data_IF_934232346687
#
_entry.id   IF_934232346687
#
_cell.length_a   1.000
_cell.length_b   1.000
_cell.length_c   1.000
_cell.angle_alpha   90.00
_cell.angle_beta   90.00
_cell.angle_gamma   90.00
#
_symmetry.space_group_name_H-M   'P 1'
#
loop_
_entity.id
_entity.type
_entity.pdbx_description
1 polymer ?
#
# COMPACT_ATOMS: atom_id res chain seq x y z
N UNK A 1 -28.45 -32.96 -22.84
CA UNK A 1 -29.43 -31.81 -22.12
C UNK A 1 -28.89 -31.63 -20.91
N UNK A 2 -28.61 -32.90 -19.41
CA UNK A 2 -28.33 -32.74 -18.49
C UNK A 2 -26.58 -31.88 -18.69
N UNK A 3 -25.90 -32.09 -19.03
CA UNK A 3 -24.50 -32.21 -19.32
C UNK A 3 -24.41 -30.34 -19.16
N UNK A 4 -25.39 -29.94 -20.55
CA UNK A 4 -25.07 -28.42 -20.85
C UNK A 4 -25.73 -27.60 -19.75
N UNK A 5 -26.37 -28.20 -19.08
CA UNK A 5 -27.30 -27.20 -17.64
C UNK A 5 -26.24 -27.18 -16.47
N UNK A 6 -25.21 -28.33 -16.46
CA UNK A 6 -24.21 -28.14 -15.23
C UNK A 6 -23.42 -27.07 -15.98
N UNK A 7 -23.05 -27.33 -17.01
CA UNK A 7 -21.66 -26.07 -17.73
C UNK A 7 -22.68 -24.46 -17.53
N UNK A 8 -23.51 -24.46 -17.80
CA UNK A 8 -24.27 -23.15 -17.75
C UNK A 8 -24.45 -22.85 -16.32
N UNK A 9 -24.56 -23.48 -15.48
CA UNK A 9 -24.88 -23.87 -13.95
C UNK A 9 -23.04 -22.94 -13.32
N UNK A 10 -22.73 -23.99 -14.29
CA UNK A 10 -21.07 -23.58 -13.19
C UNK A 10 -20.26 -22.13 -13.99
N UNK A 11 -21.04 -21.64 -15.42
CA UNK A 11 -20.67 -20.07 -15.63
C UNK A 11 -21.64 -19.03 -14.98
N UNK A 12 -22.42 -19.28 -14.30
CA UNK A 12 -23.33 -18.65 -13.62
C UNK A 12 -22.68 -18.59 -12.10
N UNK A 13 -22.05 -19.98 -11.85
CA UNK A 13 -21.39 -19.46 -10.71
C UNK A 13 -19.57 -18.86 -10.56
N UNK A 14 -19.31 -18.97 -12.06
CA UNK A 14 -18.12 -18.66 -11.90
C UNK A 14 -18.02 -16.33 -12.74
N UNK A 15 -18.85 -16.12 -13.17
CA UNK A 15 -19.59 -14.94 -13.42
C UNK A 15 -19.45 -14.18 -12.19
N UNK A 16 -18.81 -13.34 -12.13
CA UNK A 16 -19.21 -12.03 -10.93
C UNK A 16 -17.65 -12.44 -10.10
N UNK A 17 -16.60 -12.82 -10.25
CA UNK A 17 -15.11 -12.49 -9.70
C UNK A 17 -15.19 -10.85 -9.92
N UNK A 18 -15.63 -9.92 -9.10
CA UNK A 18 -15.48 -9.04 -9.15
C UNK A 18 -13.63 -7.78 -8.84
N UNK A 19 -12.90 -7.98 -9.39
CA UNK A 19 -11.61 -7.18 -8.90
C UNK A 19 -11.84 -5.70 -8.57
N UNK A 20 -11.72 -5.04 -7.68
CA UNK A 20 -11.62 -3.35 -7.32
C UNK A 20 -10.30 -3.01 -7.21
N UNK A 21 -9.97 -2.64 -8.54
CA UNK A 21 -8.62 -1.69 -8.63
C UNK A 21 -8.72 -0.42 -8.34
N UNK A 22 -7.94 -0.12 -6.86
CA UNK A 22 -7.57 1.32 -6.79
C UNK A 22 -6.07 1.98 -6.62
N UNK A 23 -5.99 2.85 -7.23
CA UNK A 23 -4.52 3.32 -6.70
C UNK A 23 -4.79 4.77 -5.56
N UNK A 24 -3.48 4.62 -5.41
CA UNK A 24 -3.00 6.06 -4.26
C UNK A 24 -2.09 6.93 -5.14
N UNK A 25 -2.25 8.44 -4.96
CA UNK A 25 -0.96 9.19 -5.11
C UNK A 25 -0.87 9.59 -3.67
N UNK A 26 0.60 9.77 -3.68
CA UNK A 26 0.65 10.25 -2.19
C UNK A 26 2.29 11.24 -1.75
N UNK A 27 2.44 12.46 -1.45
CA UNK A 27 3.59 12.77 -1.23
C UNK A 27 3.61 13.03 -0.26
N UNK A 28 5.07 13.91 0.85
CA UNK A 28 5.40 13.74 1.55
C UNK A 28 6.96 14.08 1.64
N UNK A 29 7.39 14.43 2.94
CA UNK A 29 8.64 14.90 3.51
C UNK A 29 9.13 14.50 4.64
N UNK A 30 10.11 13.65 4.53
CA UNK A 30 10.90 12.44 5.56
C UNK A 30 11.81 13.83 6.26
N UNK A 31 11.75 13.63 7.50
CA UNK A 31 12.65 14.50 8.43
C UNK A 31 13.60 13.97 9.68
N UNK A 32 14.84 14.31 9.46
CA UNK A 32 15.49 13.30 10.57
C UNK A 32 16.69 14.62 11.21
N UNK A 33 16.27 14.66 12.42
CA UNK A 33 17.13 15.46 13.04
C UNK A 33 18.16 15.06 13.54
N UNK A 34 18.42 13.69 14.17
CA UNK A 34 19.42 13.01 14.53
C UNK A 34 20.25 12.19 13.44
N UNK A 35 20.45 12.19 12.39
CA UNK A 35 20.63 11.68 11.43
C UNK A 35 20.38 12.11 9.59
N UNK A 36 20.20 13.29 9.81
CA UNK A 36 19.88 13.88 8.45
C UNK A 36 20.40 12.83 7.02
N UNK A 37 22.07 12.46 7.11
CA UNK A 37 22.21 11.19 5.81
C UNK A 37 21.64 10.53 5.65
N UNK A 38 20.48 9.68 6.98
CA UNK A 38 19.47 8.98 7.00
C UNK A 38 18.47 9.11 5.51
N UNK A 39 18.43 9.95 5.61
CA UNK A 39 16.68 10.38 4.47
C UNK A 39 17.68 9.38 3.54
N UNK A 40 18.83 9.92 2.65
CA UNK A 40 19.27 9.01 1.72
C UNK A 40 18.73 7.61 1.50
N UNK A 41 18.90 6.39 2.78
CA UNK A 41 18.82 5.47 2.64
C UNK A 41 17.36 4.44 3.03
N UNK A 42 16.43 6.16 3.29
CA UNK A 42 14.91 6.05 3.85
C UNK A 42 14.38 4.92 2.37
N UNK A 43 13.63 4.13 2.61
CA UNK A 43 12.27 3.73 1.44
C UNK A 43 11.17 4.09 2.01
N UNK A 44 10.57 4.07 1.35
CA UNK A 44 8.72 4.71 1.46
C UNK A 44 8.24 3.41 0.46
N UNK A 45 7.23 2.82 1.39
CA UNK A 45 6.37 1.59 0.23
C UNK A 45 5.04 2.12 1.07
N UNK A 46 4.20 2.22 -0.10
CA UNK A 46 2.77 1.81 -0.37
C UNK A 46 2.16 0.72 -0.31
N UNK A 47 1.41 -0.28 0.74
CA UNK A 47 0.99 -1.26 1.00
C UNK A 47 -0.48 -1.44 0.99
N UNK A 48 -1.23 -2.41 0.28
CA UNK A 48 -2.25 -2.87 0.75
C UNK A 48 -2.67 -3.85 1.75
N UNK A 49 -3.36 -3.31 2.54
CA UNK A 49 -3.66 -4.05 4.14
C UNK A 49 -4.34 -5.35 3.77
N UNK A 50 -4.24 -6.37 4.00
CA UNK A 50 -5.27 -7.85 3.58
C UNK A 50 -5.23 -8.26 5.18
N UNK A 51 -5.67 -10.14 5.43
CA UNK A 51 -6.08 -10.51 5.91
C UNK A 51 -5.11 -9.93 7.14
N UNK A 52 -6.21 -10.26 8.36
CA UNK A 52 -5.57 -9.66 9.58
C UNK A 52 -5.39 -10.85 10.52
N UNK A 53 -4.32 -11.24 11.10
CA UNK A 53 -3.74 -11.67 12.40
C UNK A 53 -3.57 -13.40 11.85
N UNK A 54 -4.71 -14.05 11.81
CA UNK A 54 -4.12 -15.68 11.23
C UNK A 54 -4.48 -15.75 9.69
N UNK A 55 -5.19 -15.07 9.45
CA UNK A 55 -5.79 -14.60 7.80
C UNK A 55 -4.60 -14.01 7.04
N UNK A 56 -3.95 -13.18 7.94
CA UNK A 56 -2.59 -12.43 7.08
C UNK A 56 -1.21 -13.60 6.00
N UNK A 57 -1.66 -14.88 6.58
CA UNK A 57 -1.03 -15.97 6.50
C UNK A 57 -1.44 -16.67 5.04
N UNK A 58 -2.77 -16.54 4.79
CA UNK A 58 -3.62 -16.55 3.70
C UNK A 58 -3.25 -15.59 2.55
N UNK A 59 -3.54 -14.43 3.00
CA UNK A 59 -3.95 -12.87 2.38
C UNK A 59 -2.95 -12.30 2.66
N UNK A 60 -1.81 -12.07 2.63
CA UNK A 60 -0.69 -11.09 3.39
C UNK A 60 -0.85 -9.86 2.80
N UNK A 61 -0.31 -8.70 3.53
CA UNK A 61 -0.13 -6.87 2.57
C UNK A 61 0.16 -6.73 1.61
N UNK A 62 -0.27 -6.79 0.50
CA UNK A 62 0.75 -6.82 -0.88
C UNK A 62 1.25 -5.62 -0.88
N UNK A 63 2.42 -5.15 -2.07
CA UNK A 63 3.11 -4.26 -2.34
C UNK A 63 2.59 -3.50 -3.45
N UNK A 64 2.08 -1.94 -3.41
CA UNK A 64 1.44 -1.58 -4.11
C UNK A 64 2.24 -0.28 -5.01
N UNK A 65 3.28 0.02 -4.16
CA UNK A 65 4.29 1.17 -4.78
C UNK A 65 5.60 1.25 -3.51
N UNK A 66 6.70 1.41 -4.22
CA UNK A 66 7.64 1.69 -3.59
C UNK A 66 8.71 2.73 -4.16
N UNK A 67 9.28 3.42 -3.23
CA UNK A 67 10.27 4.58 -3.72
C UNK A 67 11.31 3.97 -2.54
N UNK A 68 12.76 4.12 -3.13
CA UNK A 68 13.75 4.15 -2.40
C UNK A 68 15.09 4.63 -2.69
N UNK A 69 16.09 4.26 -2.32
CA UNK A 69 17.51 4.99 -1.93
C UNK A 69 18.17 5.71 -3.52
N UNK A 70 17.72 5.56 -4.48
CA UNK A 70 18.09 5.77 -5.63
C UNK A 70 16.34 6.72 -6.36
N UNK A 71 15.58 6.44 -6.14
CA UNK A 71 13.97 7.23 -6.28
C UNK A 71 13.65 8.72 -5.76
N UNK A 72 14.24 8.81 -4.62
CA UNK A 72 14.01 10.22 -3.73
C UNK A 72 14.47 11.13 -4.82
N UNK A 73 13.85 11.76 -4.81
CA UNK A 73 13.69 13.47 -5.77
C UNK A 73 15.08 14.52 -5.43
N UNK A 74 14.87 14.17 -3.82
CA UNK A 74 15.89 15.07 -3.39
C UNK A 74 16.69 14.36 -1.89
N UNK A 75 18.03 15.07 -1.93
CA UNK A 75 18.73 14.77 -0.86
C UNK A 75 17.92 15.76 0.64
N UNK A 76 16.68 16.04 0.09
CA UNK A 76 15.52 17.16 1.34
C UNK A 76 14.46 16.01 1.74
N UNK A 77 14.54 14.67 1.29
CA UNK A 77 13.71 13.62 1.87
C UNK A 77 12.22 13.93 1.57
N UNK A 78 12.16 14.49 -0.23
CA UNK A 78 10.85 14.95 -0.18
C UNK A 78 10.34 13.69 -1.06
N UNK A 79 9.42 12.77 -1.11
CA UNK A 79 8.53 11.96 -1.48
C UNK A 79 7.55 12.15 -2.87
N UNK A 80 7.19 11.06 -3.74
CA UNK A 80 6.26 11.05 -4.61
C UNK A 80 5.65 9.49 -4.61
N UNK A 81 4.85 9.15 -3.98
CA UNK A 81 4.79 7.44 -4.77
C UNK A 81 3.23 7.38 -5.15
N UNK A 82 3.32 6.39 -6.09
CA UNK A 82 2.03 6.05 -7.03
C UNK A 82 2.04 4.57 -6.93
N UNK A 83 1.03 4.23 -6.70
CA UNK A 83 1.04 2.31 -6.63
C UNK A 83 -0.57 2.82 -6.84
N UNK A 84 -1.26 0.66 -7.05
CA UNK A 84 -2.47 0.21 -7.23
C UNK A 84 -2.07 -1.56 -6.41
N UNK A 85 -3.30 -1.57 -5.80
CA UNK A 85 -3.95 -2.44 -5.11
C UNK A 85 -5.12 -3.35 -5.89
N UNK A 86 -5.19 -4.46 -6.02
CA UNK A 86 -6.40 -5.31 -6.19
C UNK A 86 -6.72 -6.42 -5.56
N UNK A 87 -7.84 -5.43 -4.97
CA UNK A 87 -8.88 -6.80 -4.12
C UNK A 87 -9.96 -7.67 -4.80
N UNK A 88 -10.03 -8.58 -4.62
CA UNK A 88 -11.15 -9.66 -4.99
C UNK A 88 -12.27 -9.49 -4.16
N UNK A 89 -13.52 -9.51 -4.93
CA UNK A 89 -14.83 -8.96 -4.22
C UNK A 89 -15.06 -10.56 -3.16
N UNK A 90 -14.40 -11.12 -2.04
CA UNK A 90 -14.86 -12.39 -1.21
C UNK A 90 -16.31 -12.34 -1.21
N UNK A 91 -17.41 -11.30 -1.13
CA UNK A 91 -18.35 -11.38 -0.49
C UNK A 91 -19.39 -10.64 -1.68
N UNK A 92 -20.37 -11.48 -2.53
CA UNK A 92 -21.00 -11.05 -3.39
C UNK A 92 -21.75 -9.47 -3.13
N UNK A 93 -21.74 -8.69 -3.83
CA UNK A 93 -22.04 -7.15 -3.77
C UNK A 93 -21.06 -6.46 -2.54
N UNK A 94 -20.44 -6.83 -2.07
CA UNK A 94 -19.87 -5.76 -0.94
C UNK A 94 -18.06 -5.78 -2.04
N UNK A 95 -18.14 -4.41 -2.08
CA UNK A 95 -16.44 -4.46 -2.41
C UNK A 95 -15.72 -4.47 -1.66
N UNK A 96 -14.68 -5.27 -1.89
CA UNK A 96 -13.52 -5.03 -1.06
C UNK A 96 -12.64 -4.01 -1.99
N UNK A 97 -12.28 -3.32 -1.14
CA UNK A 97 -11.09 -2.06 -1.74
C UNK A 97 -9.65 -2.29 -0.70
N UNK A 98 -9.05 -1.97 -1.81
CA UNK A 98 -7.97 -1.95 -1.16
C UNK A 98 -7.99 -1.09 0.15
N UNK A 99 -7.04 -1.17 1.35
CA UNK A 99 -6.93 -0.44 2.58
C UNK A 99 -5.52 -0.25 2.92
N UNK A 100 -5.40 0.78 1.83
CA UNK A 100 -3.78 1.49 1.53
C UNK A 100 -3.27 1.94 2.82
N UNK A 101 -1.47 1.49 3.35
CA UNK A 101 -1.22 2.42 4.12
C UNK A 101 0.29 2.61 3.80
N UNK A 102 0.85 3.10 4.76
CA UNK A 102 2.37 3.63 4.27
C UNK A 102 3.68 3.00 5.33
N UNK A 103 4.47 2.12 4.82
CA UNK A 103 5.82 1.93 5.62
C UNK A 103 6.82 2.62 5.27
N UNK A 104 8.09 3.19 6.27
CA UNK A 104 8.64 4.04 5.68
C UNK A 104 10.02 3.31 7.16
N UNK A 105 10.03 2.49 6.14
CA UNK A 105 11.97 2.01 6.92
C UNK A 105 13.44 3.36 6.37
N UNK A 106 13.63 3.32 7.68
CA UNK A 106 14.72 4.27 7.91
C UNK A 106 15.85 3.93 8.88
N UNK A 107 17.23 4.95 8.90
CA UNK A 107 18.47 4.82 9.56
C UNK A 107 18.04 6.40 10.63
N UNK A 108 17.39 6.44 10.65
CA UNK A 108 17.37 7.97 11.58
C UNK A 108 18.07 7.61 12.88
N UNK A 109 17.25 6.89 14.67
CA UNK A 109 17.62 6.28 15.40
C UNK A 109 18.27 5.80 15.59
N UNK A 110 18.62 4.82 14.68
CA UNK A 110 19.60 3.82 14.67
C UNK A 110 19.95 2.94 13.64
N UNK A 111 21.08 2.98 13.08
CA UNK A 111 21.87 2.24 12.11
C UNK A 111 21.18 1.07 11.86
N UNK A 112 20.33 -0.10 12.59
CA UNK A 112 19.80 -1.72 12.65
C UNK A 112 18.78 -0.65 11.56
N UNK A 113 17.93 0.29 11.90
CA UNK A 113 16.93 0.83 10.74
C UNK A 113 15.60 0.21 11.37
N UNK A 114 14.87 1.25 11.90
CA UNK A 114 13.09 1.70 12.30
C UNK A 114 12.03 1.20 11.47
N UNK A 115 11.11 0.98 11.59
CA UNK A 115 9.73 1.13 10.98
C UNK A 115 8.58 2.09 10.86
N UNK A 116 8.55 3.13 10.48
CA UNK A 116 7.11 3.58 10.68
C UNK A 116 6.08 3.69 10.38
N UNK A 117 4.48 3.60 9.99
CA UNK A 117 3.52 3.18 9.44
C UNK A 117 2.72 4.02 9.39
N UNK A 118 2.13 4.62 8.45
CA UNK A 118 1.13 5.74 8.18
C UNK A 118 -0.04 5.01 7.81
N UNK A 119 -1.56 4.99 8.65
CA UNK A 119 -2.45 4.11 8.52
C UNK A 119 -3.63 4.47 8.32
N UNK A 120 -3.52 6.34 8.14
CA UNK A 120 -4.50 7.11 8.35
C UNK A 120 -4.64 8.43 7.02
N UNK A 121 -5.67 8.96 6.90
CA UNK A 121 -6.07 9.94 5.69
C UNK A 121 -5.18 9.67 4.06
N UNK A 122 -5.31 8.65 3.96
CA UNK A 122 -4.95 8.00 2.59
C UNK A 122 -5.87 7.64 1.41
N UNK A 123 -5.92 8.47 0.78
CA UNK A 123 -7.09 8.46 -0.70
C UNK A 123 -6.88 7.79 -1.47
N UNK A 124 -7.83 7.58 -2.35
CA UNK A 124 -7.62 7.09 -3.66
C UNK A 124 -7.47 8.05 -4.58
N UNK A 125 -6.99 7.83 -5.80
CA UNK A 125 -6.71 8.64 -7.40
C UNK A 125 -7.80 8.36 -7.49
N UNK A 126 -8.24 9.78 -8.06
CA UNK A 126 -7.92 10.70 -8.40
C UNK A 126 -7.34 11.88 -7.34
N UNK A 127 -7.85 11.92 -6.11
CA UNK A 127 -7.75 12.72 -4.89
C UNK A 127 -6.16 11.94 -4.77
N UNK A 128 -5.06 13.11 -4.01
CA UNK A 128 -4.04 13.31 -3.71
C UNK A 128 -4.00 13.11 -1.98
N UNK A 129 -3.04 12.27 -1.62
CA UNK A 129 -2.38 12.65 -0.26
C UNK A 129 -1.22 13.45 -0.05
N UNK A 130 -1.96 14.14 0.79
CA UNK A 130 -0.26 15.30 1.20
C UNK A 130 0.04 14.74 3.08
N UNK A 131 0.70 14.24 2.92
CA UNK A 131 1.39 13.26 4.09
C UNK A 131 1.81 13.97 4.90
N UNK A 132 2.04 15.36 4.67
CA UNK A 132 3.15 16.42 4.91
C UNK A 132 4.50 16.11 5.44
N UNK A 133 4.70 16.79 6.46
CA UNK A 133 6.39 16.56 7.09
C UNK A 133 6.53 15.13 7.82
N UNK A 134 7.21 14.29 8.10
CA UNK A 134 7.01 12.99 8.65
C UNK A 134 8.53 12.73 9.61
N UNK A 135 8.29 13.22 10.72
CA UNK A 135 9.04 12.94 11.95
C UNK A 135 9.71 11.91 11.87
N UNK A 136 11.04 11.42 11.71
CA UNK A 136 11.39 10.32 11.70
C UNK A 136 12.48 10.29 13.09
N UNK A 137 12.41 11.14 13.85
CA UNK A 137 13.42 10.90 15.44
C UNK A 137 12.09 10.24 16.14
N UNK A 138 10.64 10.26 16.16
CA UNK A 138 9.79 9.51 16.77
C UNK A 138 9.89 8.20 17.17
#
# INVERSE_FOLDING_TARGET
>A
MRKVLFILSLFYFAGLIQCAQKCVEATGKLYCRRNPAALTTAEVRLYDRDGRGLLQVFDPDDLMGLVGIYSLPADDGTFKIHGCGDDADWVPSVPNLPDPYVQIRHSCKSPQGDILELHKGIKFFPEKTELGIIDLDY
#
